data_IF_274528653550
#
_entry.id   IF_274528653550
#
_cell.length_a   1.000
_cell.length_b   1.000
_cell.length_c   1.000
_cell.angle_alpha   90.00
_cell.angle_beta   90.00
_cell.angle_gamma   90.00
#
_symmetry.space_group_name_H-M   'P 1'
#
loop_
_entity.id
_entity.type
_entity.pdbx_description
1 polymer ?
#
# COMPACT_ATOMS: atom_id res chain seq x y z
N UNK A 1 -12.02 -12.95 -3.75
CA UNK A 1 -10.99 -14.06 -4.31
C UNK A 1 -10.69 -14.94 -3.19
N UNK A 2 -11.06 -16.15 -2.89
CA UNK A 2 -10.42 -16.92 -1.84
C UNK A 2 -9.51 -17.58 -2.50
N UNK A 3 -8.25 -17.62 -1.87
CA UNK A 3 -6.77 -17.57 -2.11
C UNK A 3 -6.28 -18.48 -1.02
N UNK A 4 -5.70 -19.63 -1.01
CA UNK A 4 -5.17 -20.06 -0.46
C UNK A 4 -3.57 -19.81 -0.42
N UNK A 5 -2.75 -19.37 0.25
CA UNK A 5 -1.53 -18.92 0.50
C UNK A 5 -0.66 -19.08 1.70
N UNK A 6 0.63 -19.55 1.84
CA UNK A 6 1.36 -19.62 3.27
C UNK A 6 1.68 -18.21 3.67
N UNK A 7 1.58 -18.22 4.68
CA UNK A 7 2.57 -16.22 5.50
C UNK A 7 2.89 -16.72 6.51
N UNK A 8 4.05 -16.28 6.98
CA UNK A 8 4.77 -16.22 8.19
C UNK A 8 3.96 -15.94 9.69
N UNK A 9 3.60 -16.44 10.35
CA UNK A 9 2.88 -16.64 11.64
C UNK A 9 3.29 -15.04 12.12
N UNK A 10 4.70 -14.94 12.89
CA UNK A 10 4.89 -14.13 12.91
C UNK A 10 4.78 -12.80 12.66
N UNK A 11 4.87 -12.58 11.56
CA UNK A 11 4.97 -11.53 10.51
C UNK A 11 3.68 -11.17 11.02
N UNK A 12 2.81 -12.19 10.76
CA UNK A 12 1.03 -12.06 10.62
C UNK A 12 0.84 -11.04 12.06
N UNK A 13 1.27 -11.77 13.32
CA UNK A 13 1.22 -11.43 14.44
C UNK A 13 1.47 -9.90 14.55
N UNK A 14 2.83 -9.83 14.47
CA UNK A 14 3.36 -8.24 14.62
C UNK A 14 2.76 -7.24 13.26
N UNK A 15 1.88 -7.34 12.09
CA UNK A 15 1.07 -6.64 11.66
C UNK A 15 -0.16 -6.63 11.95
N UNK A 16 -0.66 -7.14 12.93
CA UNK A 16 -2.01 -7.16 13.65
C UNK A 16 -1.86 -6.69 14.76
N UNK A 17 -0.25 -6.63 15.83
CA UNK A 17 -0.25 -5.99 16.84
C UNK A 17 -0.04 -4.63 16.78
N UNK A 18 0.27 -4.19 15.18
CA UNK A 18 1.19 -2.77 15.13
C UNK A 18 -0.41 -1.99 14.33
N UNK A 19 -0.82 -3.00 13.49
CA UNK A 19 -2.00 -1.98 12.65
C UNK A 19 -3.65 -2.61 14.01
N UNK A 20 -3.64 -2.76 14.93
CA UNK A 20 -4.60 -3.37 16.05
C UNK A 20 -5.68 -3.95 14.97
N UNK A 21 -5.31 -4.41 14.22
CA UNK A 21 -6.40 -5.18 13.38
C UNK A 21 -6.65 -6.89 13.40
N UNK A 22 -7.45 -7.67 14.57
CA UNK A 22 -7.98 -8.72 14.83
C UNK A 22 -7.86 -9.92 13.95
N UNK A 23 -8.49 -9.52 12.50
CA UNK A 23 -8.67 -10.77 11.42
C UNK A 23 -7.00 -10.74 10.75
N UNK A 24 -6.76 -11.63 10.35
CA UNK A 24 -5.68 -12.24 9.54
C UNK A 24 -6.51 -11.69 8.28
N UNK A 25 -7.42 -12.01 7.50
CA UNK A 25 -7.75 -11.04 6.28
C UNK A 25 -8.26 -9.88 6.11
N UNK A 26 -8.43 -9.04 7.33
CA UNK A 26 -8.63 -7.36 7.12
C UNK A 26 -6.81 -6.91 7.30
N UNK A 27 -6.07 -7.78 7.80
CA UNK A 27 -4.70 -7.27 8.02
C UNK A 27 -4.12 -7.21 6.23
N UNK A 28 -3.81 -8.47 5.56
CA UNK A 28 -4.20 -8.73 4.04
C UNK A 28 -4.43 -8.04 3.45
N UNK A 29 -5.80 -6.93 3.48
CA UNK A 29 -6.47 -6.11 2.67
C UNK A 29 -5.69 -5.07 2.90
N UNK A 30 -5.53 -4.30 3.97
CA UNK A 30 -5.26 -3.58 4.40
C UNK A 30 -3.78 -2.67 3.80
N UNK A 31 -2.30 -4.39 3.68
CA UNK A 31 -1.49 -4.51 3.70
C UNK A 31 -1.50 -4.10 1.72
N UNK A 32 -2.21 -4.98 1.39
CA UNK A 32 -2.06 -4.70 -0.45
C UNK A 32 -3.01 -3.33 -0.44
N UNK A 33 -3.52 -2.85 -0.06
CA UNK A 33 -3.53 -1.40 0.15
C UNK A 33 -3.21 -0.44 -0.11
N UNK A 34 -1.90 -0.42 0.44
CA UNK A 34 -1.18 0.29 1.50
C UNK A 34 0.01 0.09 0.01
N UNK A 35 0.57 -1.49 0.06
CA UNK A 35 1.31 -1.72 -1.25
C UNK A 35 0.86 -0.73 -2.70
N UNK A 36 -0.19 -1.10 -3.20
CA UNK A 36 -0.86 -0.16 -4.47
C UNK A 36 -1.22 1.52 -4.93
N UNK A 37 -1.24 1.93 -3.03
CA UNK A 37 -0.91 3.64 -3.04
C UNK A 37 0.73 3.43 -2.93
N UNK A 38 1.56 2.54 -2.56
CA UNK A 38 2.89 2.78 -2.28
C UNK A 38 3.74 2.81 -4.06
N UNK A 39 2.99 1.79 -4.67
CA UNK A 39 3.52 1.76 -6.04
C UNK A 39 2.83 2.77 -6.92
N UNK A 40 1.83 3.21 -6.93
CA UNK A 40 1.10 4.66 -7.42
C UNK A 40 1.92 5.66 -7.39
N UNK A 41 2.35 5.98 -5.93
CA UNK A 41 3.42 7.31 -5.47
C UNK A 41 4.48 7.03 -6.18
N UNK A 42 5.26 5.96 -6.08
CA UNK A 42 6.52 5.62 -6.86
C UNK A 42 6.35 5.98 -8.79
N UNK A 43 5.37 5.72 -8.96
CA UNK A 43 4.88 5.72 -10.71
C UNK A 43 4.72 7.16 -10.83
N UNK A 44 4.04 8.40 -9.78
CA UNK A 44 4.37 9.60 -9.96
C UNK A 44 5.54 10.11 -9.64
N UNK A 45 6.45 9.36 -8.60
CA UNK A 45 7.93 10.34 -8.26
C UNK A 45 8.78 10.13 -9.72
N UNK A 46 8.29 8.93 -10.61
CA UNK A 46 9.04 8.80 -12.10
C UNK A 46 8.62 10.12 -12.81
N UNK A 47 7.66 10.23 -13.26
CA UNK A 47 6.86 11.59 -13.64
C UNK A 47 8.06 12.95 -13.58
N UNK A 48 8.77 13.48 -12.19
CA UNK A 48 8.92 14.28 -11.78
C UNK A 48 10.30 14.42 -12.97
N UNK A 49 9.91 16.37 -13.25
CA UNK A 49 11.29 16.47 -14.37
C UNK A 49 10.74 15.70 -15.63
N UNK A 50 10.01 14.86 -15.83
CA UNK A 50 9.68 14.52 -17.35
C UNK A 50 8.21 15.32 -17.63
N UNK A 51 7.40 15.49 -16.91
CA UNK A 51 6.11 16.59 -17.06
C UNK A 51 6.33 17.98 -16.69
N UNK A 52 5.80 18.70 -17.62
CA UNK A 52 5.87 20.39 -17.66
C UNK A 52 4.19 20.51 -17.02
N UNK A 53 4.32 20.98 -15.52
CA UNK A 53 3.54 21.45 -14.79
C UNK A 53 3.31 22.90 -14.96
N UNK A 54 1.68 22.79 -15.39
CA UNK A 54 1.25 23.72 -15.61
C UNK A 54 1.12 24.77 -14.81
N UNK A 55 1.65 26.67 -15.39
CA UNK A 55 1.79 27.75 -14.26
C UNK A 55 0.36 27.41 -13.54
N UNK A 56 -0.67 27.27 -14.17
CA UNK A 56 -2.37 27.61 -13.87
C UNK A 56 -2.20 26.36 -12.45
N UNK A 57 -1.67 25.42 -12.35
CA UNK A 57 -2.28 24.80 -11.55
C UNK A 57 -2.42 25.09 -10.03
N UNK A 58 -1.53 26.32 -9.42
CA UNK A 58 -1.45 26.95 -8.57
C UNK A 58 -2.15 28.24 -8.28
N UNK A 59 -2.97 28.62 -9.16
CA UNK A 59 -3.80 29.13 -9.49
C UNK A 59 -5.38 29.29 -8.70
#
# INVERSE_FOLDING_TARGET
MRTNIEIDDDLMKKAQKLSNIKTKKAVVEEALRLYVTIENQRKLAELWGKIEVDEKAYE
#
